data_IF_988424450149
#
_entry.id   IF_988424450149
#
_cell.length_a   1.000
_cell.length_b   1.000
_cell.length_c   1.000
_cell.angle_alpha   90.00
_cell.angle_beta   90.00
_cell.angle_gamma   90.00
#
_symmetry.space_group_name_H-M   'P 1'
#
loop_
_entity.id
_entity.type
_entity.pdbx_description
1 polymer ?
#
# COMPACT_ATOMS: atom_id res chain seq x y z
N UNK A 1 -4.63 -44.93 -1.91
CA UNK A 1 -5.63 -45.87 -0.74
C UNK A 1 -4.65 -45.88 0.23
N UNK A 2 -5.00 -45.40 1.08
CA UNK A 2 -3.81 -45.72 2.64
C UNK A 2 -4.85 -47.23 3.01
N UNK A 3 -3.47 -48.13 3.64
CA UNK A 3 -3.52 -49.51 3.76
C UNK A 3 -4.42 -49.56 5.06
N UNK A 4 -5.95 -50.31 5.51
CA UNK A 4 -6.64 -50.53 6.16
C UNK A 4 -5.45 -51.27 7.49
N UNK A 5 -4.18 -51.55 7.15
CA UNK A 5 -3.33 -52.06 8.06
C UNK A 5 -2.08 -50.74 8.93
N UNK A 6 -2.33 -49.84 8.05
CA UNK A 6 -2.33 -48.84 8.92
C UNK A 6 -3.23 -48.56 10.06
N UNK A 7 -4.63 -48.04 9.92
CA UNK A 7 -5.45 -48.09 10.79
C UNK A 7 -5.44 -48.71 12.29
N UNK A 8 -5.29 -50.19 11.54
CA UNK A 8 -5.05 -51.58 12.69
C UNK A 8 -3.86 -51.04 12.91
N UNK A 9 -2.86 -51.31 12.95
CA UNK A 9 -1.99 -50.39 13.74
C UNK A 9 -1.80 -49.03 14.90
N UNK A 10 -2.34 -48.76 14.52
CA UNK A 10 -3.19 -47.94 15.14
C UNK A 10 -3.52 -47.54 16.20
N UNK A 11 -4.41 -49.06 16.63
CA UNK A 11 -5.24 -49.14 17.55
C UNK A 11 -6.59 -49.56 17.21
N UNK A 12 -7.13 -48.81 15.68
CA UNK A 12 -7.98 -49.48 15.46
C UNK A 12 -9.16 -48.25 15.53
N UNK A 13 -8.83 -47.01 16.14
CA UNK A 13 -9.92 -46.20 16.48
C UNK A 13 -10.08 -44.61 16.21
N UNK A 14 -10.47 -43.75 16.23
CA UNK A 14 -10.80 -42.36 16.02
C UNK A 14 -9.92 -42.00 17.52
N UNK A 15 -9.22 -41.39 17.29
CA UNK A 15 -8.49 -40.51 18.39
C UNK A 15 -9.45 -39.38 19.12
N UNK A 16 -10.31 -39.22 18.64
CA UNK A 16 -11.27 -37.90 19.13
C UNK A 16 -12.48 -38.56 19.66
N UNK A 17 -13.13 -39.50 19.04
CA UNK A 17 -14.08 -40.12 19.94
C UNK A 17 -14.19 -41.32 20.33
N UNK A 18 -13.01 -41.99 20.34
CA UNK A 18 -12.71 -43.13 20.74
C UNK A 18 -13.36 -44.31 19.65
N UNK A 19 -14.39 -43.93 18.91
CA UNK A 19 -15.29 -45.10 17.73
C UNK A 19 -14.20 -46.02 16.89
N UNK A 20 -14.89 -46.86 16.38
CA UNK A 20 -13.73 -48.00 15.64
C UNK A 20 -14.63 -48.00 14.34
N UNK A 21 -15.68 -47.41 14.32
CA UNK A 21 -16.60 -47.54 12.92
C UNK A 21 -16.13 -46.38 12.20
N UNK A 22 -16.05 -46.96 10.72
CA UNK A 22 -15.92 -45.90 9.28
C UNK A 22 -14.76 -44.66 9.35
N UNK A 23 -13.17 -45.88 10.06
CA UNK A 23 -12.33 -44.89 10.03
C UNK A 23 -11.37 -44.11 8.99
N UNK A 24 -10.70 -43.19 9.00
CA UNK A 24 -10.25 -42.75 8.15
C UNK A 24 -8.75 -42.04 8.47
N UNK A 25 -8.05 -41.76 7.53
CA UNK A 25 -6.97 -41.16 7.92
C UNK A 25 -6.96 -39.45 7.18
N UNK A 26 -6.35 -38.64 8.30
CA UNK A 26 -6.46 -37.59 8.28
C UNK A 26 -4.85 -36.65 8.08
N UNK A 27 -4.60 -35.94 7.46
CA UNK A 27 -3.21 -34.97 7.81
C UNK A 27 -3.64 -33.88 8.27
N UNK A 28 -2.66 -34.11 9.47
CA UNK A 28 -3.26 -32.62 10.30
C UNK A 28 -2.42 -31.73 9.67
N UNK A 29 -1.04 -31.15 8.74
CA UNK A 29 -1.10 -30.03 7.57
C UNK A 29 -1.96 -29.82 6.80
N UNK A 30 -2.69 -30.84 6.32
CA UNK A 30 -3.85 -30.93 5.27
C UNK A 30 -2.87 -31.00 3.95
N UNK A 31 -1.39 -31.63 3.56
CA UNK A 31 -0.98 -32.30 2.67
C UNK A 31 -1.02 -33.23 2.45
N UNK A 32 -1.59 -34.03 0.97
CA UNK A 32 -1.78 -35.13 0.89
C UNK A 32 -0.63 -35.93 0.84
N UNK A 33 0.66 -35.48 0.38
CA UNK A 33 1.92 -35.69 0.40
C UNK A 33 2.71 -36.13 1.28
N UNK A 34 2.89 -35.39 2.39
CA UNK A 34 3.44 -35.71 4.23
C UNK A 34 2.85 -37.10 4.69
N UNK A 35 3.29 -38.06 4.32
CA UNK A 35 3.01 -39.26 4.68
C UNK A 35 3.48 -39.80 6.34
N UNK A 36 4.32 -38.53 6.73
CA UNK A 36 5.20 -38.85 7.98
C UNK A 36 4.29 -39.65 8.83
N UNK A 37 4.30 -40.74 9.82
CA UNK A 37 3.33 -41.24 10.70
C UNK A 37 3.10 -40.03 11.91
N UNK A 38 3.69 -39.64 12.27
CA UNK A 38 3.45 -38.09 13.01
C UNK A 38 2.45 -37.51 12.60
N UNK A 39 2.38 -36.93 11.07
CA UNK A 39 1.42 -36.02 10.42
C UNK A 39 -0.02 -36.74 10.06
N UNK A 40 0.15 -38.13 10.52
CA UNK A 40 -1.29 -39.04 10.22
C UNK A 40 -2.09 -39.05 11.60
N UNK A 41 -3.20 -38.82 11.46
CA UNK A 41 -4.40 -39.59 12.60
C UNK A 41 -5.35 -40.02 12.05
N UNK A 42 -6.01 -40.83 12.74
CA UNK A 42 -7.24 -41.71 12.63
C UNK A 42 -8.45 -41.04 13.19
N UNK A 43 -9.28 -40.58 12.09
CA UNK A 43 -10.64 -40.26 12.82
C UNK A 43 -11.58 -41.24 11.93
N UNK A 44 -13.00 -40.86 12.75
CA UNK A 44 -14.01 -41.55 12.14
C UNK A 44 -14.72 -40.66 11.09
N UNK A 45 -15.16 -41.04 10.18
CA UNK A 45 -15.95 -40.05 9.54
C UNK A 45 -16.36 -38.70 9.51
N UNK A 46 -17.24 -38.36 10.73
CA UNK A 46 -17.90 -37.81 11.36
C UNK A 46 -17.30 -36.64 11.92
N UNK A 47 -15.89 -37.08 12.95
CA UNK A 47 -14.64 -36.15 13.52
C UNK A 47 -13.99 -35.64 11.93
N UNK A 48 -13.23 -36.05 11.12
CA UNK A 48 -13.02 -35.84 9.74
C UNK A 48 -13.56 -34.57 9.19
N UNK A 49 -14.78 -35.16 8.73
CA UNK A 49 -15.92 -33.95 8.07
C UNK A 49 -15.64 -32.70 9.13
N UNK A 50 -15.79 -32.80 11.00
CA UNK A 50 -16.16 -31.59 11.20
C UNK A 50 -14.47 -31.00 11.42
N UNK A 51 -13.40 -31.27 11.22
CA UNK A 51 -12.24 -30.99 11.30
C UNK A 51 -12.13 -30.22 10.42
N UNK A 52 -12.68 -30.40 8.89
CA UNK A 52 -11.94 -30.14 7.86
C UNK A 52 -13.64 -28.40 7.91
N UNK A 53 -14.61 -28.87 8.13
CA UNK A 53 -15.17 -27.67 8.50
C UNK A 53 -15.31 -26.90 9.63
N UNK A 54 -14.10 -27.07 10.54
CA UNK A 54 -13.67 -26.14 11.33
C UNK A 54 -12.91 -25.14 10.41
N UNK A 55 -11.37 -26.33 9.76
CA UNK A 55 -10.16 -25.34 9.07
C UNK A 55 -11.20 -24.60 8.30
N UNK A 56 -12.42 -24.44 7.52
CA UNK A 56 -12.47 -23.66 6.31
C UNK A 56 -13.21 -22.76 6.89
N UNK A 57 -13.55 -22.45 8.17
CA UNK A 57 -14.50 -21.57 8.69
C UNK A 57 -13.54 -20.53 9.51
N UNK A 58 -12.16 -21.51 9.92
CA UNK A 58 -10.78 -20.58 10.25
C UNK A 58 -10.30 -19.48 9.30
N UNK A 59 -10.43 -20.48 7.81
CA UNK A 59 -9.87 -19.80 6.56
C UNK A 59 -10.53 -18.88 6.05
N UNK A 60 -12.13 -18.33 6.44
CA UNK A 60 -13.51 -17.97 6.06
C UNK A 60 -13.20 -16.80 6.99
N UNK A 61 -12.54 -16.85 7.96
CA UNK A 61 -12.78 -15.81 9.36
C UNK A 61 -10.91 -14.76 8.92
N UNK A 62 -10.20 -15.70 8.54
CA UNK A 62 -8.60 -15.18 7.93
C UNK A 62 -9.10 -14.37 7.00
N UNK A 63 -9.74 -14.51 6.18
CA UNK A 63 -10.19 -14.21 4.69
C UNK A 63 -10.55 -12.93 4.81
N UNK A 64 -11.48 -12.91 5.86
CA UNK A 64 -12.65 -11.71 5.84
C UNK A 64 -12.04 -11.00 6.52
N UNK A 65 -10.57 -11.10 7.85
CA UNK A 65 -9.82 -10.33 8.77
C UNK A 65 -8.48 -9.64 7.84
N UNK A 66 -8.36 -10.40 6.67
CA UNK A 66 -6.99 -9.93 5.84
C UNK A 66 -8.09 -8.89 4.76
N UNK A 67 -8.97 -8.96 4.59
CA UNK A 67 -9.84 -8.29 3.72
C UNK A 67 -10.36 -6.91 4.48
N UNK A 68 -10.33 -6.67 5.57
CA UNK A 68 -10.58 -5.72 6.20
C UNK A 68 -9.31 -4.50 6.25
N UNK A 69 -8.21 -5.55 5.70
CA UNK A 69 -7.06 -4.17 5.63
C UNK A 69 -7.25 -3.17 4.36
N UNK A 70 -7.56 -1.95 5.05
CA UNK A 70 -7.70 -0.64 4.30
C UNK A 70 -8.87 -0.99 2.93
N UNK A 71 -9.85 -0.26 3.43
CA UNK A 71 -10.74 -0.35 2.46
C UNK A 71 -10.68 1.07 0.93
N UNK A 72 -10.57 0.74 -0.05
CA UNK A 72 -10.34 1.72 -1.32
C UNK A 72 -10.34 3.25 -0.60
N UNK A 73 -11.88 3.38 -0.03
CA UNK A 73 -12.19 4.63 0.25
C UNK A 73 -10.97 5.15 1.51
N UNK A 74 -10.60 4.42 2.11
CA UNK A 74 -9.73 4.95 3.25
C UNK A 74 -8.26 5.38 2.36
N UNK A 75 -8.01 4.53 1.52
CA UNK A 75 -6.34 4.81 0.49
C UNK A 75 -6.85 6.06 0.03
N UNK A 76 -7.77 6.34 -0.63
CA UNK A 76 -8.37 7.47 -1.40
C UNK A 76 -8.26 8.81 -1.22
N UNK A 77 -8.99 8.72 0.19
CA UNK A 77 -9.12 9.72 1.27
C UNK A 77 -7.82 10.57 1.81
N UNK A 78 -6.41 8.91 1.99
CA UNK A 78 -4.79 9.45 2.43
C UNK A 78 -4.28 10.21 1.28
N UNK A 79 -4.66 9.64 0.03
CA UNK A 79 -4.20 10.45 -1.11
C UNK A 79 -4.54 11.72 -1.31
N UNK A 80 -5.98 11.94 -1.32
CA UNK A 80 -6.45 13.37 -1.37
C UNK A 80 -6.22 13.83 -0.51
N UNK A 81 -5.79 14.14 1.08
CA UNK A 81 -5.10 14.78 1.69
C UNK A 81 -3.57 14.85 1.47
N UNK A 82 -2.90 14.20 0.70
CA UNK A 82 -1.55 14.55 0.23
C UNK A 82 -1.61 15.13 -1.21
N UNK A 83 -2.54 15.13 -1.70
CA UNK A 83 -2.63 16.13 -3.04
C UNK A 83 -2.99 17.09 -2.58
N UNK A 84 -3.98 17.56 -1.70
CA UNK A 84 -3.83 19.20 -1.09
C UNK A 84 -3.10 19.62 -0.31
N UNK A 85 -2.00 18.52 0.20
CA UNK A 85 -0.57 19.59 0.55
C UNK A 85 0.01 20.33 -0.57
N UNK A 86 -0.06 19.12 -1.17
CA UNK A 86 1.06 19.44 -2.60
C UNK A 86 0.87 20.64 -3.25
N UNK A 87 -0.79 20.70 -3.63
CA UNK A 87 -1.65 21.97 -4.60
C UNK A 87 -1.25 23.17 -3.52
N UNK A 88 -1.86 23.08 -2.17
CA UNK A 88 -0.87 24.42 -1.05
C UNK A 88 0.76 24.88 -1.29
N UNK A 89 1.38 23.66 -1.31
CA UNK A 89 2.87 23.94 -1.35
C UNK A 89 3.19 24.83 -2.57
N UNK A 90 2.40 23.87 -3.96
CA UNK A 90 2.47 24.59 -5.49
C UNK A 90 2.36 25.94 -5.38
N UNK A 91 1.03 26.22 -5.03
CA UNK A 91 0.36 28.03 -4.69
C UNK A 91 1.62 28.62 -4.37
N UNK A 92 2.36 28.39 -2.96
CA UNK A 92 3.36 29.28 -2.39
C UNK A 92 4.43 29.15 -3.26
N UNK A 93 4.66 28.54 -3.81
CA UNK A 93 5.86 28.39 -5.01
C UNK A 93 5.49 29.53 -5.88
N UNK A 94 4.19 29.36 -6.41
CA UNK A 94 3.54 30.40 -7.27
C UNK A 94 3.43 31.70 -7.37
N UNK A 95 3.40 32.13 -6.21
CA UNK A 95 2.63 33.53 -5.75
C UNK A 95 4.45 33.82 -5.73
N UNK A 96 5.91 33.25 -5.06
CA UNK A 96 7.11 33.86 -4.67
C UNK A 96 7.34 33.84 -6.15
N UNK A 97 7.33 32.74 -7.14
CA UNK A 97 7.87 33.37 -8.39
C UNK A 97 7.44 34.42 -9.21
N UNK A 98 5.97 34.97 -8.84
CA UNK A 98 5.38 36.01 -9.47
C UNK A 98 5.66 37.16 -8.96
N UNK A 99 5.81 37.04 -7.60
CA UNK A 99 6.63 38.57 -6.72
C UNK A 99 7.83 38.98 -7.67
N UNK A 100 8.76 37.49 -7.21
CA UNK A 100 10.19 38.02 -7.58
C UNK A 100 10.39 38.50 -9.24
N UNK A 101 9.46 37.76 -10.02
CA UNK A 101 9.19 38.43 -11.72
C UNK A 101 8.64 40.15 -11.74
N UNK A 102 7.70 40.13 -10.60
CA UNK A 102 7.42 41.81 -10.39
C UNK A 102 8.74 42.19 -9.89
N UNK A 103 9.94 41.87 -9.30
CA UNK A 103 9.97 43.04 -8.67
C UNK A 103 11.56 42.68 -9.86
N UNK A 104 11.69 42.09 -10.51
CA UNK A 104 12.66 42.23 -12.00
C UNK A 104 12.44 42.97 -12.81
N UNK A 105 11.15 43.09 -12.94
CA UNK A 105 10.38 43.54 -14.23
C UNK A 105 10.42 45.47 -13.87
N UNK A 106 10.19 46.12 -11.97
CA UNK A 106 10.39 47.39 -11.65
C UNK A 106 11.86 47.77 -12.01
N UNK A 107 12.98 46.87 -11.01
CA UNK A 107 14.49 46.84 -11.70
C UNK A 107 14.80 47.03 -13.09
N UNK A 108 14.03 46.18 -14.16
CA UNK A 108 14.56 46.54 -15.67
C UNK A 108 13.81 47.88 -15.86
N UNK A 109 12.66 48.23 -15.63
CA UNK A 109 12.35 49.38 -15.70
C UNK A 109 12.61 50.74 -15.11
N UNK A 110 13.81 50.70 -14.21
CA UNK A 110 14.68 51.81 -13.77
C UNK A 110 15.80 51.99 -14.41
N UNK A 111 16.20 50.81 -14.76
CA UNK A 111 17.14 50.57 -15.64
C UNK A 111 16.82 51.52 -16.50
N UNK A 112 16.03 51.30 -17.67
CA UNK A 112 15.65 52.05 -18.84
C UNK A 112 15.68 53.55 -18.75
N UNK A 113 15.10 53.92 -17.30
CA UNK A 113 14.42 55.22 -17.64
C UNK A 113 15.86 56.52 -16.52
N UNK A 114 16.69 55.72 -15.60
CA UNK A 114 17.99 56.14 -15.35
C UNK A 114 19.14 55.90 -16.85
N UNK A 115 18.56 57.35 -17.25
CA UNK A 115 19.54 58.19 -17.86
C UNK A 115 20.59 58.88 -17.16
N UNK A 116 22.21 58.03 -17.52
CA UNK A 116 22.95 58.77 -16.28
C UNK A 116 23.12 60.69 -16.66
N UNK A 117 23.22 60.93 -15.93
CA UNK A 117 23.06 62.54 -16.12
C UNK A 117 24.21 63.29 -16.05
N UNK A 118 25.42 62.60 -16.44
CA UNK A 118 26.92 62.57 -17.41
C UNK A 118 26.36 62.59 -19.19
N UNK A 119 25.43 61.63 -19.71
CA UNK A 119 25.30 61.42 -20.52
C UNK A 119 24.27 63.05 -21.28
N UNK A 120 23.17 62.89 -20.43
CA UNK A 120 22.66 64.09 -20.34
C UNK A 120 23.25 66.02 -20.45
N UNK A 121 24.19 66.10 -19.56
CA UNK A 121 25.01 67.46 -19.79
C UNK A 121 26.04 67.44 -21.30
N UNK A 122 26.58 66.17 -21.70
CA UNK A 122 26.86 65.79 -22.93
C UNK A 122 26.25 66.72 -24.32
N UNK A 123 24.98 66.17 -23.81
CA UNK A 123 24.44 66.09 -24.93
C UNK A 123 23.53 67.56 -25.38
N UNK A 124 23.39 68.14 -24.14
CA UNK A 124 23.45 69.74 -23.99
C UNK A 124 24.74 70.45 -24.54
N UNK A 125 25.34 70.10 -23.96
CA UNK A 125 26.94 70.77 -24.58
C UNK A 125 26.92 70.82 -26.05
N UNK A 126 26.68 69.60 -26.75
CA UNK A 126 26.41 69.56 -28.37
C UNK A 126 25.98 70.39 -28.84
N UNK A 127 25.04 70.58 -28.55
CA UNK A 127 23.67 71.02 -28.79
C UNK A 127 23.56 72.79 -29.18
N UNK A 128 24.73 73.18 -27.82
CA UNK A 128 25.09 74.58 -27.55
C UNK A 128 26.37 75.45 -28.32
N UNK A 129 27.01 74.33 -29.00
CA UNK A 129 27.66 74.37 -30.07
C UNK A 129 27.18 74.71 -31.12
N UNK A 130 26.89 74.15 -31.50
CA UNK A 130 25.62 73.97 -32.98
C UNK A 130 24.69 75.40 -33.13
N UNK A 131 24.73 75.81 -31.79
CA UNK A 131 23.49 77.35 -32.32
C UNK A 131 24.42 78.88 -31.69
#
# INVERSE_FOLDING_TARGET
MYSKALITARGGHCSICNTTQKLLIHHIDSDRNNNIPTNLEILCQTCHAKKHKKQQKTIEHTLMELLKTMTVEEAAKELNTSISHINQTLCRIRNKIEKDQNTLNVAANWMKHKRPAKLLRRQEATKKEES
#
